data_IF_147355862741
#
_entry.id   IF_147355862741
#
_cell.length_a   1.000
_cell.length_b   1.000
_cell.length_c   1.000
_cell.angle_alpha   90.00
_cell.angle_beta   90.00
_cell.angle_gamma   90.00
#
_symmetry.space_group_name_H-M   'P 1'
#
loop_
_entity.id
_entity.type
_entity.pdbx_description
1 polymer ?
#
# COMPACT_ATOMS: atom_id res chain seq x y z
N UNK A 1 4.09 14.94 -8.07
CA UNK A 1 3.82 13.47 -9.20
C UNK A 1 5.22 13.45 -9.93
N UNK A 2 5.66 14.29 -10.41
CA UNK A 2 6.79 14.29 -11.34
C UNK A 2 7.96 14.78 -10.77
N UNK A 3 8.32 13.34 -10.17
CA UNK A 3 9.67 13.63 -10.12
C UNK A 3 11.05 12.19 -10.19
N UNK A 4 12.05 12.92 -10.68
CA UNK A 4 12.99 11.38 -11.43
C UNK A 4 13.01 10.47 -10.26
N UNK A 5 13.72 9.60 -10.57
CA UNK A 5 13.63 8.71 -9.75
C UNK A 5 15.36 8.77 -8.47
N UNK A 6 15.78 8.21 -7.79
CA UNK A 6 16.80 8.02 -7.25
C UNK A 6 18.12 8.23 -7.95
N UNK A 7 19.27 8.95 -7.87
CA UNK A 7 19.94 8.91 -8.37
C UNK A 7 20.96 7.67 -8.13
N UNK A 8 22.07 7.05 -8.85
CA UNK A 8 22.91 5.78 -8.89
C UNK A 8 23.23 5.88 -6.91
N UNK A 9 24.06 6.73 -6.73
CA UNK A 9 24.98 7.42 -5.68
C UNK A 9 23.83 7.73 -4.34
N UNK A 10 22.48 7.69 -4.35
CA UNK A 10 21.63 7.28 -3.28
C UNK A 10 20.97 6.03 -3.26
N UNK A 11 21.32 5.25 -3.95
CA UNK A 11 21.07 3.69 -4.30
C UNK A 11 21.42 2.92 -2.83
N UNK A 12 21.42 2.17 -1.46
CA UNK A 12 21.52 1.54 -1.03
C UNK A 12 21.92 0.32 -1.35
N UNK A 13 22.99 -0.52 -1.50
CA UNK A 13 23.66 -1.92 -1.41
C UNK A 13 23.15 -3.02 -0.42
N UNK A 14 22.37 -2.48 0.63
CA UNK A 14 22.09 -3.22 1.82
C UNK A 14 21.00 -4.33 1.71
N UNK A 15 21.14 -5.54 1.62
CA UNK A 15 19.71 -6.28 1.81
C UNK A 15 19.44 -6.67 3.25
N UNK A 16 18.33 -5.82 3.22
CA UNK A 16 17.46 -5.82 4.43
C UNK A 16 16.38 -6.48 4.30
N UNK A 17 15.58 -7.35 5.64
CA UNK A 17 14.14 -7.93 4.81
C UNK A 17 13.32 -7.36 6.24
N UNK A 18 12.10 -6.94 5.55
CA UNK A 18 11.56 -6.56 5.92
C UNK A 18 10.50 -7.33 6.52
N UNK A 19 10.38 -7.88 7.86
CA UNK A 19 9.56 -8.50 8.50
C UNK A 19 7.90 -7.81 8.53
N UNK A 20 7.68 -9.23 7.79
CA UNK A 20 5.42 -8.81 7.85
C UNK A 20 5.06 -9.61 8.96
N UNK A 21 5.07 -9.86 9.59
CA UNK A 21 4.49 -11.00 10.71
C UNK A 21 3.71 -11.74 9.79
N UNK A 22 4.10 -12.01 8.86
CA UNK A 22 2.79 -13.50 8.06
C UNK A 22 4.09 -14.18 7.72
N UNK A 23 3.45 -15.47 8.32
CA UNK A 23 4.27 -16.67 8.66
C UNK A 23 4.58 -17.32 6.93
N UNK A 24 3.77 -17.01 6.45
CA UNK A 24 3.64 -18.04 4.74
C UNK A 24 5.03 -16.71 4.43
N UNK A 25 4.77 -15.85 4.37
CA UNK A 25 5.76 -14.58 3.69
C UNK A 25 7.05 -14.58 4.02
N UNK A 26 7.18 -14.50 5.40
CA UNK A 26 8.42 -13.98 6.19
C UNK A 26 9.15 -15.74 6.14
N UNK A 27 9.17 -16.38 5.84
CA UNK A 27 9.48 -17.99 5.69
C UNK A 27 9.94 -18.24 3.94
N UNK A 28 8.77 -18.19 3.72
CA UNK A 28 9.03 -19.12 1.75
C UNK A 28 9.50 -17.66 1.18
N UNK A 29 8.96 -16.63 1.07
CA UNK A 29 8.92 -15.49 0.40
C UNK A 29 9.57 -14.25 0.81
N UNK A 30 10.63 -14.02 1.77
CA UNK A 30 10.65 -12.90 2.96
C UNK A 30 10.58 -11.28 1.74
N UNK A 31 10.13 -10.55 1.97
CA UNK A 31 9.94 -9.29 1.43
C UNK A 31 11.31 -8.30 1.79
N UNK A 32 11.87 -7.96 0.69
CA UNK A 32 12.94 -7.15 0.95
C UNK A 32 12.61 -5.99 1.19
N UNK A 33 13.22 -5.23 2.40
CA UNK A 33 13.23 -3.33 2.52
C UNK A 33 13.81 -2.45 1.07
N UNK A 34 12.90 -1.87 1.09
CA UNK A 34 13.47 -0.58 -0.34
C UNK A 34 12.97 -1.83 -1.61
N UNK A 35 12.42 -2.90 -1.28
CA UNK A 35 12.30 -3.74 -2.74
C UNK A 35 10.66 -3.53 -3.50
N UNK A 36 10.59 -4.50 -4.48
CA UNK A 36 9.17 -4.50 -5.33
C UNK A 36 8.92 -5.54 -5.24
N UNK A 37 7.46 -5.71 -4.27
CA UNK A 37 6.71 -7.23 -4.69
C UNK A 37 5.66 -6.69 -5.17
N UNK A 38 5.15 -8.35 -5.56
CA UNK A 38 4.21 -8.48 -6.54
C UNK A 38 3.27 -9.43 -5.68
N UNK A 39 1.79 -8.90 -5.92
CA UNK A 39 0.73 -10.12 -5.12
C UNK A 39 -0.10 -10.23 -6.57
N UNK A 40 0.04 -11.52 -7.36
CA UNK A 40 -0.49 -12.16 -7.89
C UNK A 40 -1.71 -12.99 -7.54
N UNK A 41 -2.67 -13.05 -8.13
CA UNK A 41 -3.69 -13.52 -7.32
C UNK A 41 -5.36 -12.82 -8.22
N UNK A 42 -6.16 -13.98 -8.52
CA UNK A 42 -7.85 -14.12 -8.80
C UNK A 42 -8.50 -12.85 -7.97
N UNK A 43 -9.93 -13.16 -8.50
CA UNK A 43 -10.75 -12.24 -7.51
C UNK A 43 -11.16 -13.44 -6.54
N UNK A 44 -11.26 -12.56 -5.26
CA UNK A 44 -12.31 -13.34 -3.95
C UNK A 44 -10.89 -14.44 -3.13
N UNK A 45 -9.57 -14.33 -3.74
CA UNK A 45 -8.23 -14.63 -3.05
C UNK A 45 -7.44 -14.38 -1.67
N UNK A 46 -8.79 -13.17 -1.49
CA UNK A 46 -7.85 -12.19 0.27
C UNK A 46 -6.85 -11.74 -0.33
N UNK A 47 -6.52 -10.65 -1.68
CA UNK A 47 -5.46 -9.69 -2.19
C UNK A 47 -5.56 -8.54 -1.04
N UNK A 48 -6.94 -7.66 -0.86
CA UNK A 48 -7.14 -7.09 -0.27
C UNK A 48 -6.88 -7.23 1.55
N UNK A 49 -7.38 -8.14 1.86
CA UNK A 49 -6.98 -9.03 3.65
C UNK A 49 -5.49 -8.77 3.63
N UNK A 50 -5.16 -9.32 2.72
CA UNK A 50 -3.42 -9.38 3.15
C UNK A 50 -2.60 -8.39 3.22
N UNK A 51 -3.22 -7.38 2.14
CA UNK A 51 -2.50 -5.96 2.03
C UNK A 51 -3.03 -5.08 3.57
N UNK A 52 -4.20 -5.22 3.34
CA UNK A 52 -4.88 -4.44 4.70
C UNK A 52 -3.79 -5.04 6.23
N UNK A 53 -3.28 -6.42 6.11
CA UNK A 53 -2.52 -7.21 7.44
C UNK A 53 -1.40 -6.35 7.41
N UNK A 54 -0.61 -6.16 6.05
CA UNK A 54 0.57 -5.91 5.77
C UNK A 54 0.36 -4.30 6.16
N UNK A 55 -0.17 -3.50 5.91
CA UNK A 55 -0.42 -2.29 6.14
C UNK A 55 -0.28 -2.31 7.62
N UNK A 56 -1.22 -3.36 8.92
CA UNK A 56 -1.28 -2.87 10.05
C UNK A 56 -0.41 -3.38 10.50
N UNK A 57 0.54 -4.26 10.48
CA UNK A 57 1.60 -4.66 11.23
C UNK A 57 3.16 -4.28 10.62
N UNK A 58 3.06 -3.39 9.80
CA UNK A 58 4.17 -2.48 9.25
C UNK A 58 3.91 -1.56 10.32
N UNK A 59 2.06 -0.58 10.56
CA UNK A 59 2.08 0.34 11.20
C UNK A 59 2.67 0.28 12.56
N UNK A 60 2.34 -1.21 13.23
CA UNK A 60 2.42 -1.46 14.49
C UNK A 60 3.68 -1.62 15.03
N UNK A 61 4.56 -2.35 14.26
CA UNK A 61 5.66 -3.11 14.46
C UNK A 61 6.88 -2.11 14.29
N UNK A 62 6.97 -1.72 12.80
CA UNK A 62 7.84 -0.39 12.71
C UNK A 62 8.03 1.20 12.27
N UNK A 63 6.82 1.27 13.14
CA UNK A 63 6.15 2.54 13.44
C UNK A 63 5.82 3.68 12.25
N UNK A 64 5.67 2.84 10.95
CA UNK A 64 6.02 2.91 9.46
C UNK A 64 4.49 3.75 8.89
N UNK A 65 4.11 4.72 8.25
CA UNK A 65 2.96 4.75 7.48
C UNK A 65 2.91 4.11 5.91
N UNK A 66 1.53 3.63 5.79
CA UNK A 66 1.45 3.20 4.79
C UNK A 66 0.79 4.13 3.55
N UNK A 67 1.21 3.79 2.53
CA UNK A 67 0.24 4.59 1.20
C UNK A 67 -0.23 3.32 0.30
N UNK A 68 -1.66 3.47 0.20
CA UNK A 68 -2.34 2.95 -0.74
C UNK A 68 -3.00 3.33 -1.95
N UNK A 69 -2.65 3.20 -3.06
CA UNK A 69 -2.99 3.37 -4.39
C UNK A 69 -3.80 3.01 -5.23
N UNK A 70 -4.71 3.17 -5.59
CA UNK A 70 -6.10 2.05 -5.99
C UNK A 70 -6.18 2.82 -7.42
N UNK A 71 -5.27 1.89 -8.23
CA UNK A 71 -5.21 2.54 -9.99
C UNK A 71 -6.00 1.80 -10.67
N UNK A 72 -7.02 2.63 -11.03
CA UNK A 72 -8.31 1.66 -11.87
C UNK A 72 -9.00 0.47 -11.07
N UNK A 73 -9.57 0.65 -9.57
CA UNK A 73 -10.20 -0.12 -8.99
C UNK A 73 -11.78 0.08 -9.26
N UNK A 74 -12.14 -0.96 -8.10
CA UNK A 74 -13.87 -0.72 -8.51
C UNK A 74 -13.82 0.14 -7.01
N UNK A 75 -15.05 0.92 -7.52
CA UNK A 75 -15.48 2.31 -6.09
C UNK A 75 -16.05 1.48 -4.89
N UNK A 76 -16.91 0.55 -5.21
CA UNK A 76 -17.38 -0.56 -3.98
C UNK A 76 -15.94 -1.18 -3.40
N UNK A 77 -14.90 -1.89 -3.93
CA UNK A 77 -13.85 -2.10 -3.59
C UNK A 77 -12.77 -1.30 -2.73
N UNK A 78 -12.64 -0.37 -2.95
CA UNK A 78 -12.18 1.16 -2.56
C UNK A 78 -12.98 1.69 -1.55
N UNK A 79 -14.28 1.42 -1.59
CA UNK A 79 -15.22 1.73 0.02
C UNK A 79 -15.37 0.89 0.85
N UNK A 80 -15.24 -0.05 0.91
CA UNK A 80 -15.19 -1.78 1.60
C UNK A 80 -13.93 -1.17 2.06
N UNK A 81 -13.00 -1.29 1.59
CA UNK A 81 -11.38 -0.74 1.98
C UNK A 81 -11.24 0.29 3.02
N UNK A 82 -11.80 1.10 2.81
CA UNK A 82 -12.00 2.65 3.75
C UNK A 82 -12.50 2.35 4.84
N UNK A 83 -14.03 1.60 4.81
CA UNK A 83 -14.61 1.41 6.35
C UNK A 83 -14.02 0.19 6.98
N UNK A 84 -12.69 -0.91 6.36
CA UNK A 84 -12.37 -1.69 6.86
C UNK A 84 -11.18 -1.48 7.40
N UNK A 85 -10.65 -0.51 6.81
CA UNK A 85 -9.63 0.70 7.47
C UNK A 85 -9.98 1.30 8.77
N UNK A 86 -11.10 1.63 8.89
CA UNK A 86 -11.59 1.92 10.60
C UNK A 86 -11.77 1.41 11.24
N UNK A 87 -12.27 -0.11 10.90
CA UNK A 87 -13.55 -0.79 12.09
C UNK A 87 -11.79 -1.34 12.38
N UNK A 88 -10.98 -1.84 11.54
CA UNK A 88 -9.49 -2.47 12.01
C UNK A 88 -8.31 -1.70 12.54
N UNK A 89 -8.76 -0.05 12.99
CA UNK A 89 -7.92 0.81 13.68
C UNK A 89 -6.68 1.79 12.91
N UNK A 90 -6.59 1.25 11.67
CA UNK A 90 -5.87 1.44 10.81
C UNK A 90 -5.82 3.05 10.63
N UNK A 91 -6.99 3.69 10.12
CA UNK A 91 -7.37 4.79 10.06
C UNK A 91 -8.59 5.23 11.16
N UNK A 92 -8.26 6.59 11.37
CA UNK A 92 -9.38 7.11 12.20
C UNK A 92 -10.56 7.78 11.14
N UNK A 93 -11.77 7.28 11.54
CA UNK A 93 -13.27 7.78 10.76
C UNK A 93 -12.77 9.66 10.40
N UNK A 94 -13.07 9.94 8.95
CA UNK A 94 -12.78 10.99 9.08
C UNK A 94 -11.60 11.49 8.86
N UNK A 95 -10.31 10.83 8.82
CA UNK A 95 -9.06 10.90 9.09
C UNK A 95 -8.35 11.54 10.00
N UNK A 96 -7.14 11.93 9.82
CA UNK A 96 -6.81 12.62 10.64
C UNK A 96 -5.80 12.04 11.78
N UNK A 97 -5.14 12.96 12.64
CA UNK A 97 -4.15 12.46 13.94
C UNK A 97 -4.24 11.03 14.28
N UNK A 98 -3.19 9.76 14.20
CA UNK A 98 -3.40 8.83 14.40
C UNK A 98 -4.15 7.62 13.57
N UNK A 99 -4.12 8.39 12.44
CA UNK A 99 -4.10 7.20 11.17
C UNK A 99 -3.02 7.26 10.51
N UNK A 100 -2.61 5.81 10.24
CA UNK A 100 -1.89 4.85 9.61
C UNK A 100 -1.42 5.01 7.99
N UNK A 101 -2.84 4.90 7.89
CA UNK A 101 -2.56 4.65 5.75
C UNK A 101 -3.11 6.41 5.05
N UNK A 102 -2.91 5.97 4.32
CA UNK A 102 -2.91 7.14 3.18
C UNK A 102 -3.54 6.51 2.13
N UNK A 103 -5.07 7.40 1.93
CA UNK A 103 -5.46 6.11 0.66
C UNK A 103 -5.64 7.05 -0.59
N UNK A 104 -5.73 6.85 -1.78
CA UNK A 104 -5.29 7.52 -3.05
C UNK A 104 -6.07 7.12 -4.20
N UNK A 105 -7.21 7.41 -4.52
CA UNK A 105 -7.75 6.67 -5.65
C UNK A 105 -8.20 7.11 -6.70
N UNK A 106 -7.82 6.70 -8.07
CA UNK A 106 -8.09 6.83 -9.61
C UNK A 106 -8.88 5.87 -9.89
N UNK A 107 -10.65 5.50 -9.95
CA UNK A 107 -11.39 4.48 -9.79
C UNK A 107 -11.52 4.23 -11.28
N UNK A 108 -12.52 3.14 -11.20
CA UNK A 108 -12.89 2.73 -13.13
C UNK A 108 -13.39 3.81 -13.72
N UNK A 109 -14.43 4.45 -13.19
CA UNK A 109 -15.30 5.22 -13.52
C UNK A 109 -14.60 6.73 -13.97
N UNK A 110 -13.00 7.10 -13.44
CA UNK A 110 -12.35 8.03 -14.04
C UNK A 110 -12.11 8.11 -14.94
N UNK A 111 -11.38 9.07 -16.10
CA UNK A 111 -11.23 8.90 -17.32
C UNK A 111 -9.36 8.50 -17.33
N UNK A 112 -8.92 8.05 -18.51
CA UNK A 112 -7.98 7.36 -18.19
C UNK A 112 -6.69 7.72 -18.14
N UNK A 113 -6.68 9.08 -18.31
CA UNK A 113 -5.29 10.63 -17.78
C UNK A 113 -5.17 9.90 -16.58
N UNK A 114 -6.58 10.48 -15.62
CA UNK A 114 -6.34 10.10 -14.31
C UNK A 114 -5.89 8.80 -13.54
N UNK A 115 -6.49 7.83 -13.89
CA UNK A 115 -5.87 6.77 -13.81
C UNK A 115 -4.24 6.25 -14.50
N UNK A 116 -4.08 6.50 -15.41
CA UNK A 116 -2.50 6.77 -15.49
C UNK A 116 -1.85 7.45 -14.58
N UNK A 117 -2.36 8.34 -13.58
CA UNK A 117 -1.66 9.58 -13.21
C UNK A 117 -1.45 9.12 -11.41
N UNK A 118 -2.26 8.33 -11.28
CA UNK A 118 -2.75 8.27 -9.74
C UNK A 118 -1.80 7.20 -8.77
N UNK A 119 -1.36 6.65 -9.48
CA UNK A 119 0.05 6.02 -9.27
C UNK A 119 1.28 6.92 -8.49
N UNK A 120 1.45 7.59 -9.52
CA UNK A 120 2.51 8.91 -9.50
C UNK A 120 1.73 9.53 -8.00
N UNK A 121 1.24 9.95 -7.96
CA UNK A 121 0.23 10.67 -6.86
C UNK A 121 0.65 9.72 -5.52
N UNK A 122 0.34 8.63 -5.61
CA UNK A 122 0.25 7.75 -4.36
C UNK A 122 1.73 7.75 -4.39
N UNK A 123 2.54 7.57 -5.45
CA UNK A 123 4.05 7.73 -4.74
C UNK A 123 4.75 8.65 -4.50
N UNK A 124 3.97 9.80 -4.71
CA UNK A 124 4.54 10.89 -4.16
C UNK A 124 4.39 11.17 -2.84
N UNK A 125 3.10 10.81 -1.89
CA UNK A 125 2.83 10.81 -1.07
C UNK A 125 3.88 9.91 -0.02
N UNK A 126 4.08 8.93 -0.43
CA UNK A 126 4.75 7.16 -0.02
C UNK A 126 6.64 8.18 0.18
#
# INVERSE_FOLDING_TARGET
IHQPAPEYVEQSTEAQILVTGIKVVDLLAPYARGGKIGLFGGAGVGKTVLIMELINNVAKAHGGYSVFAGVGERTREGNDLYHEMIESGVNKAGGGEGSKAALVYGQMNEPPGARARVALSGLTVA
#
